data_IF_853499171054
#
_entry.id   IF_853499171054
#
_cell.length_a   1.000
_cell.length_b   1.000
_cell.length_c   1.000
_cell.angle_alpha   90.00
_cell.angle_beta   90.00
_cell.angle_gamma   90.00
#
_symmetry.space_group_name_H-M   'P 1'
#
loop_
_entity.id
_entity.type
_entity.pdbx_description
1 polymer ?
#
# COMPACT_ATOMS: atom_id res chain seq x y z
N UNK A 1 2.28 10.19 6.21
CA UNK A 1 2.61 8.79 5.30
C UNK A 1 3.33 8.12 6.42
N UNK A 2 3.42 6.95 6.44
CA UNK A 2 3.89 5.92 6.79
C UNK A 2 5.64 4.84 5.72
N UNK A 3 6.31 4.75 6.14
CA UNK A 3 7.86 4.37 5.42
C UNK A 3 7.69 3.14 6.60
N UNK A 4 7.34 1.75 5.72
CA UNK A 4 7.60 0.20 6.92
C UNK A 4 9.12 0.27 6.30
N UNK A 5 9.31 0.00 7.68
CA UNK A 5 10.70 -0.96 8.04
C UNK A 5 10.70 -2.19 8.47
N UNK A 6 12.01 -3.02 7.90
CA UNK A 6 12.14 -4.41 8.53
C UNK A 6 12.27 -4.42 9.68
N UNK A 7 10.93 -5.51 9.66
CA UNK A 7 10.12 -6.49 11.32
C UNK A 7 9.29 -5.61 11.23
N UNK A 8 8.54 -4.45 11.01
CA UNK A 8 7.51 -4.43 11.03
C UNK A 8 6.29 -5.01 10.97
N UNK A 9 5.62 -5.38 11.61
CA UNK A 9 4.53 -6.26 11.63
C UNK A 9 3.06 -5.33 10.67
N UNK A 10 2.81 -6.03 10.07
CA UNK A 10 1.01 -5.92 9.49
C UNK A 10 0.26 -5.19 10.72
N UNK A 11 -0.02 -5.91 11.66
CA UNK A 11 -0.85 -5.15 12.64
C UNK A 11 -0.47 -4.10 12.89
N UNK A 12 1.42 -3.70 13.23
CA UNK A 12 1.52 -2.19 14.16
C UNK A 12 1.40 -1.32 12.97
N UNK A 13 1.32 -1.44 12.01
CA UNK A 13 1.28 -0.66 10.77
C UNK A 13 -0.52 -0.52 10.57
N UNK A 14 -1.52 -1.21 10.52
CA UNK A 14 -3.05 -1.30 10.62
C UNK A 14 -2.80 -0.49 11.94
N UNK A 15 -2.59 -0.79 12.90
CA UNK A 15 -2.70 0.60 14.06
C UNK A 15 -2.54 1.90 14.25
N UNK A 16 -1.17 2.01 13.30
CA UNK A 16 -0.87 3.64 13.14
C UNK A 16 -1.64 3.96 12.11
N UNK A 17 -2.11 3.55 10.95
CA UNK A 17 -2.83 3.72 9.72
C UNK A 17 -4.74 3.95 9.69
N UNK A 18 -5.00 3.13 11.36
CA UNK A 18 -6.45 3.03 11.27
C UNK A 18 -6.76 2.21 10.23
N UNK A 19 -6.45 1.51 9.09
CA UNK A 19 -6.72 0.73 8.52
C UNK A 19 -6.70 -1.07 8.13
N UNK A 20 -6.77 -1.71 7.67
CA UNK A 20 -6.64 -3.45 7.34
C UNK A 20 -6.18 -3.20 6.24
N UNK A 21 -5.24 -3.80 6.00
CA UNK A 21 -4.11 -3.97 4.35
C UNK A 21 -4.47 -5.22 4.53
N UNK A 22 -4.18 -6.20 5.04
CA UNK A 22 -4.43 -7.75 4.77
C UNK A 22 -6.18 -8.27 5.09
N UNK A 23 -7.09 -7.48 5.17
CA UNK A 23 -8.95 -7.62 5.57
C UNK A 23 -9.43 -6.91 4.68
N UNK A 24 -10.14 -7.31 4.08
CA UNK A 24 -11.47 -6.39 3.99
C UNK A 24 -12.21 -5.79 5.18
N UNK A 25 -12.62 -4.47 4.79
CA UNK A 25 -13.14 -3.35 5.70
C UNK A 25 -14.35 -4.18 5.94
N UNK A 26 -15.46 -3.80 4.86
CA UNK A 26 -16.53 -4.10 4.65
C UNK A 26 -16.50 -5.81 5.23
N UNK A 27 -16.47 -7.06 5.26
CA UNK A 27 -16.83 -8.53 5.57
C UNK A 27 -15.47 -9.29 6.52
N UNK A 28 -14.48 -8.64 6.43
CA UNK A 28 -13.46 -9.23 7.34
C UNK A 28 -12.41 -10.24 6.44
N UNK A 29 -12.82 -10.69 5.42
CA UNK A 29 -12.27 -11.53 4.49
C UNK A 29 -10.82 -11.09 4.30
N UNK A 30 -10.03 -12.26 4.83
CA UNK A 30 -8.83 -12.25 5.20
C UNK A 30 -8.02 -12.13 3.46
N UNK A 31 -7.00 -12.04 3.56
CA UNK A 31 -6.34 -12.13 2.68
C UNK A 31 -5.60 -13.30 2.12
N UNK A 32 -5.70 -14.07 1.25
CA UNK A 32 -5.68 -15.58 0.68
C UNK A 32 -6.45 -15.89 0.30
N UNK A 33 -7.86 -15.56 0.64
CA UNK A 33 -9.30 -16.41 0.17
C UNK A 33 -10.11 -15.99 -0.75
N UNK A 34 -10.70 -16.62 -1.49
CA UNK A 34 -11.24 -16.46 -3.08
C UNK A 34 -12.00 -15.19 -3.12
N UNK A 35 -12.48 -14.84 -1.92
CA UNK A 35 -13.42 -13.74 -1.92
C UNK A 35 -13.14 -12.37 -1.82
N UNK A 36 -11.57 -12.43 -0.72
CA UNK A 36 -10.80 -10.99 -0.55
C UNK A 36 -10.62 -10.48 -1.41
N UNK A 37 -11.00 -8.67 -1.33
CA UNK A 37 -11.01 -7.69 -1.89
C UNK A 37 -10.05 -6.65 -1.30
N UNK A 38 -9.11 -5.91 -1.39
CA UNK A 38 -8.54 -5.18 -1.06
C UNK A 38 -9.13 -3.60 -0.70
N UNK A 39 -8.84 -3.16 0.42
CA UNK A 39 -9.62 -1.62 0.68
C UNK A 39 -8.91 -0.28 0.38
N UNK A 40 -7.70 -0.60 0.12
CA UNK A 40 -6.72 0.77 -0.23
C UNK A 40 -7.52 1.38 -1.83
N UNK A 41 -7.47 3.00 -2.07
CA UNK A 41 -8.16 3.48 -3.01
C UNK A 41 -7.10 3.25 -4.26
N UNK A 42 -5.60 3.41 -3.98
CA UNK A 42 -4.85 3.10 -5.02
C UNK A 42 -3.09 2.10 -4.83
N UNK A 43 -2.87 1.43 -5.32
CA UNK A 43 -1.38 1.08 -5.05
C UNK A 43 -0.52 0.96 -6.28
N UNK A 44 0.50 1.38 -6.09
CA UNK A 44 1.19 1.61 -7.47
C UNK A 44 3.03 0.98 -7.25
N UNK A 45 3.20 0.19 -7.99
CA UNK A 45 4.61 0.21 -7.94
C UNK A 45 5.49 0.98 -8.74
N UNK A 46 6.64 1.33 -7.77
CA UNK A 46 7.69 2.20 -8.14
C UNK A 46 8.90 1.42 -8.24
N UNK A 47 10.57 1.83 -8.39
CA UNK A 47 11.69 0.82 -8.70
C UNK A 47 11.54 0.68 -7.45
N UNK A 48 11.81 1.24 -6.16
CA UNK A 48 12.27 0.74 -4.88
C UNK A 48 11.30 0.81 -4.45
N UNK A 49 9.95 0.72 -4.38
CA UNK A 49 8.90 0.15 -3.38
C UNK A 49 7.42 0.46 -4.35
N UNK A 50 6.50 0.12 -2.98
CA UNK A 50 5.07 0.02 -3.24
C UNK A 50 4.97 1.24 -2.49
N UNK A 51 3.49 1.91 -3.11
CA UNK A 51 3.05 2.66 -2.24
C UNK A 51 1.73 2.99 -2.34
N UNK A 52 1.02 2.40 -1.48
CA UNK A 52 -0.37 2.26 -1.00
C UNK A 52 -1.33 3.01 -0.17
N UNK A 53 -2.14 3.95 -1.10
CA UNK A 53 -2.90 4.88 -0.71
C UNK A 53 -4.20 4.55 -0.12
N UNK A 54 -4.78 4.99 1.38
CA UNK A 54 -6.27 5.21 1.94
C UNK A 54 -6.49 6.72 1.47
N UNK A 55 -7.74 6.55 1.41
CA UNK A 55 -8.55 8.25 1.45
C UNK A 55 -9.34 7.67 2.68
N UNK A 56 -9.59 8.64 3.76
CA UNK A 56 -10.76 9.02 4.98
C UNK A 56 -12.10 9.00 4.56
N UNK A 57 -11.87 10.39 4.02
CA UNK A 57 -13.24 10.85 3.58
C UNK A 57 -12.74 11.69 2.54
N UNK A 58 -14.25 12.51 1.90
CA UNK A 58 -14.42 12.50 0.67
C UNK A 58 -13.51 14.14 0.52
N UNK A 59 -13.26 14.63 1.78
CA UNK A 59 -12.63 16.14 1.59
C UNK A 59 -10.75 15.89 1.05
N UNK A 60 -10.59 14.32 0.81
CA UNK A 60 -9.21 14.36 0.17
C UNK A 60 -7.99 13.88 1.00
N UNK A 61 -8.57 14.28 2.49
CA UNK A 61 -7.65 13.10 3.11
C UNK A 61 -7.29 11.99 3.43
N UNK A 62 -5.73 11.54 3.29
CA UNK A 62 -5.18 9.99 3.31
C UNK A 62 -4.30 10.33 3.80
N UNK A 63 -3.97 8.57 3.67
CA UNK A 63 -2.74 8.33 4.31
C UNK A 63 -1.81 7.29 2.97
N UNK A 64 -0.92 7.61 2.93
CA UNK A 64 0.43 7.28 1.44
C UNK A 64 1.18 6.15 2.63
N UNK A 65 1.31 4.79 2.53
CA UNK A 65 2.32 3.79 2.78
C UNK A 65 3.11 3.43 2.10
N UNK A 66 4.31 3.54 2.02
CA UNK A 66 5.67 3.45 1.65
C UNK A 66 6.31 1.96 2.03
N UNK A 67 6.34 0.90 0.77
CA UNK A 67 6.69 -0.69 1.45
C UNK A 67 7.85 -1.11 0.43
N UNK A 68 9.10 -0.96 1.31
CA UNK A 68 10.21 -1.34 0.50
C UNK A 68 9.91 -2.47 0.17
N UNK A 69 11.32 -2.58 -1.52
CA UNK A 69 10.98 -4.36 -2.41
C UNK A 69 11.84 -5.06 -1.38
N UNK A 70 12.22 -5.14 -0.21
CA UNK A 70 13.05 -6.06 0.61
C UNK A 70 12.67 -7.13 1.36
N UNK A 71 13.59 -8.13 1.08
CA UNK A 71 13.24 -9.54 2.05
C UNK A 71 12.77 -9.22 2.74
N UNK A 72 12.93 -8.44 4.05
CA UNK A 72 12.80 -8.18 5.53
C UNK A 72 11.51 -7.50 6.06
N UNK A 73 10.97 -7.11 5.06
CA UNK A 73 9.34 -6.87 5.06
C UNK A 73 8.50 -8.23 5.25
N UNK A 74 7.62 -8.10 5.70
CA UNK A 74 5.97 -8.93 6.11
C UNK A 74 5.75 -9.57 4.50
N UNK A 75 5.99 -10.72 4.78
CA UNK A 75 5.80 -11.54 3.16
C UNK A 75 4.44 -11.45 2.90
N UNK A 76 3.15 -11.35 3.50
CA UNK A 76 2.40 -11.29 3.00
C UNK A 76 1.75 -9.69 2.33
N UNK A 77 2.29 -8.52 3.02
CA UNK A 77 2.26 -7.68 3.08
C UNK A 77 3.14 -7.38 1.30
N UNK A 78 4.08 -8.05 0.89
CA UNK A 78 4.80 -7.70 -0.23
C UNK A 78 3.87 -8.65 -1.08
N UNK A 79 3.36 -9.83 -0.89
CA UNK A 79 2.54 -10.38 -2.16
C UNK A 79 1.13 -9.95 -2.32
N UNK A 80 0.88 -9.01 -1.16
CA UNK A 80 -0.74 -7.89 -1.81
C UNK A 80 -0.25 -7.01 -2.62
N UNK A 81 0.76 -6.42 -2.45
CA UNK A 81 2.07 -5.48 -3.14
C UNK A 81 1.99 -6.11 -4.69
N UNK A 82 2.89 -7.04 -4.51
CA UNK A 82 2.96 -7.85 -6.06
C UNK A 82 2.05 -7.92 -6.62
N UNK A 83 0.76 -8.32 -5.97
CA UNK A 83 -0.66 -9.12 -6.66
C UNK A 83 -1.29 -7.83 -7.35
N UNK A 84 -1.72 -6.73 -6.69
CA UNK A 84 -2.30 -5.61 -6.78
C UNK A 84 -2.27 -4.45 -7.25
N UNK A 85 -0.68 -4.02 -7.29
CA UNK A 85 0.16 -3.14 -7.56
C UNK A 85 -0.25 -3.11 -9.04
N UNK A 86 -0.23 -1.71 -9.71
CA UNK A 86 -0.21 -0.89 -10.79
C UNK A 86 0.90 -0.35 -10.78
N UNK A 87 2.02 -0.66 -12.04
CA UNK A 87 3.24 0.17 -12.14
C UNK A 87 2.35 1.65 -12.36
N UNK A 88 3.35 2.31 -11.36
CA UNK A 88 3.57 4.18 -11.50
C UNK A 88 3.51 4.28 -12.85
N UNK A 89 2.66 5.36 -13.11
CA UNK A 89 3.40 6.44 -14.50
C UNK A 89 4.15 7.34 -13.89
N UNK A 90 5.80 6.92 -14.38
CA UNK A 90 6.07 8.50 -14.27
C UNK A 90 6.33 9.31 -14.82
N UNK A 91 5.35 10.75 -13.67
CA UNK A 91 5.57 12.09 -14.72
C UNK A 91 6.83 12.61 -15.05
N UNK A 92 7.29 12.37 -16.18
CA UNK A 92 8.60 13.03 -16.26
C UNK A 92 8.07 14.67 -16.40
N UNK A 93 9.06 14.82 -15.19
CA UNK A 93 8.91 16.25 -14.83
C UNK A 93 9.81 16.70 -16.03
N UNK A 94 9.38 17.41 -16.99
CA UNK A 94 9.88 18.45 -17.61
C UNK A 94 10.74 19.64 -16.92
N UNK A 95 11.81 18.79 -17.18
CA UNK A 95 13.13 19.78 -16.35
C UNK A 95 13.63 20.48 -17.72
N UNK A 96 12.76 21.82 -17.75
CA UNK A 96 13.46 23.19 -18.32
C UNK A 96 14.15 22.69 -20.09
N UNK A 97 13.55 23.62 -20.78
CA UNK A 97 13.93 23.73 -22.17
C UNK A 97 12.88 24.73 -22.93
N UNK A 98 13.20 26.08 -22.62
CA UNK A 98 13.59 27.16 -23.59
C UNK A 98 13.59 28.42 -22.52
#
# INVERSE_FOLDING_TARGET
MVMVEPGDSVVVLERETGFPILRNLLDGARYGRPDFTPYFKALEEHDGCYEMVYIFTDDGFGIAIFIPKQPSIDADLLAICAKYAVLATESVTELGLS
#
